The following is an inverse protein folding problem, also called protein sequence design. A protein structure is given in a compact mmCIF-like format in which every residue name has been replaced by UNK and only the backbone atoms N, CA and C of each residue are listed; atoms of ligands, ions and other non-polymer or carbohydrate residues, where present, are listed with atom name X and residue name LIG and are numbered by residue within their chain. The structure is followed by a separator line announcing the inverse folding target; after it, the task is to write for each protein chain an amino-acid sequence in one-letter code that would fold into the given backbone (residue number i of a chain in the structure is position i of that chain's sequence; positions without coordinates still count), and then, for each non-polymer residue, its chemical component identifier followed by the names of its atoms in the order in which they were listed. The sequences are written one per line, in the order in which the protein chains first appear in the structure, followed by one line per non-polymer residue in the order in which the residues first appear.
data_IF_112531637022
#
_entry.id   IF_112531637022
#
_cell.length_a   1.000
_cell.length_b   1.000
_cell.length_c   1.000
_cell.angle_alpha   90.00
_cell.angle_beta   90.00
_cell.angle_gamma   90.00
#
_symmetry.space_group_name_H-M   'P 1'
#
loop_
_entity.id
_entity.type
_entity.pdbx_description
1 polymer ?
#
# COMPACT_ATOMS: atom_id res chain seq x y z
N UNK A 1 -3.41 -1.78 13.53
CA UNK A 1 -1.74 -2.36 12.85
C UNK A 1 -2.50 -3.65 14.10
N UNK A 2 -2.22 -4.61 12.98
CA UNK A 2 -2.42 -6.36 13.59
C UNK A 2 -1.15 -6.94 13.01
N UNK A 3 -0.50 -7.05 13.98
CA UNK A 3 0.86 -8.08 13.99
C UNK A 3 0.66 -9.25 13.87
N UNK A 4 1.34 -10.49 13.53
CA UNK A 4 1.51 -11.77 13.37
C UNK A 4 2.89 -11.87 13.02
N UNK A 5 3.61 -13.19 13.70
CA UNK A 5 4.95 -13.75 13.73
C UNK A 5 5.78 -13.67 12.37
N UNK A 6 4.95 -13.91 10.97
CA UNK A 6 5.34 -13.53 9.39
C UNK A 6 4.70 -12.38 8.71
N UNK A 7 3.67 -11.68 9.27
CA UNK A 7 2.79 -11.00 8.66
C UNK A 7 2.72 -9.10 9.80
N UNK A 8 2.92 -8.24 8.78
CA UNK A 8 2.45 -6.81 9.15
C UNK A 8 1.34 -6.05 8.63
N UNK A 9 0.31 -5.44 9.13
CA UNK A 9 -0.82 -4.91 8.57
C UNK A 9 -0.76 -3.57 9.40
N UNK A 10 -0.62 -2.69 8.25
CA UNK A 10 -0.72 -1.13 8.84
C UNK A 10 -1.94 -0.64 8.04
N UNK A 11 -2.48 0.73 8.78
CA UNK A 11 -3.08 1.34 7.97
C UNK A 11 -2.21 3.06 8.04
N UNK A 12 -2.64 3.44 6.95
CA UNK A 12 -1.79 4.74 6.70
C UNK A 12 -3.48 5.63 5.67
N UNK A 13 -3.12 6.91 7.81
CA UNK A 13 -4.04 7.91 7.51
C UNK A 13 -3.60 9.11 7.28
N UNK A 14 -1.88 9.13 6.52
CA UNK A 14 -1.27 10.33 6.76
C UNK A 14 -2.07 11.44 5.51
N UNK A 15 -1.42 12.28 5.40
CA UNK A 15 -1.69 13.20 3.93
C UNK A 15 -1.39 12.75 3.04
N UNK A 16 -1.89 12.96 1.74
CA UNK A 16 -1.56 11.99 0.69
C UNK A 16 -1.59 12.73 -0.50
N UNK A 17 -0.75 13.29 -0.83
CA UNK A 17 -0.70 14.44 -2.36
C UNK A 17 -1.40 13.92 -3.42
N UNK A 18 -0.49 12.30 -3.59
CA UNK A 18 -1.69 11.33 -4.73
C UNK A 18 -2.98 11.02 -4.81
N UNK A 19 -3.36 11.27 -3.55
CA UNK A 19 -5.23 11.32 -3.40
C UNK A 19 -5.51 12.59 -3.73
N UNK A 20 -5.25 13.69 -3.13
CA UNK A 20 -5.54 15.01 -3.69
C UNK A 20 -5.57 15.09 -5.03
N UNK A 21 -4.62 14.60 -5.97
CA UNK A 21 -4.47 14.44 -7.32
C UNK A 21 -5.52 13.82 -8.12
N UNK A 22 -5.35 12.41 -7.29
CA UNK A 22 -6.23 11.89 -8.53
C UNK A 22 -7.77 12.30 -8.27
N UNK A 23 -8.57 13.16 -7.04
CA UNK A 23 -9.51 13.42 -6.27
C UNK A 23 -9.50 14.74 -7.79
N UNK A 24 -8.42 15.43 -7.60
CA UNK A 24 -8.59 17.13 -8.69
C UNK A 24 -9.10 16.26 -10.32
N UNK A 25 -7.93 15.19 -10.49
CA UNK A 25 -8.05 14.90 -11.59
C UNK A 25 -9.05 13.44 -12.26
N UNK A 26 -10.24 13.33 -11.65
CA UNK A 26 -10.81 12.04 -11.72
C UNK A 26 -10.21 11.14 -12.28
N UNK A 27 -9.44 10.61 -11.51
CA UNK A 27 -8.64 9.01 -11.09
C UNK A 27 -9.05 8.25 -10.14
N UNK A 28 -9.17 6.94 -10.51
CA UNK A 28 -9.09 6.24 -9.46
C UNK A 28 -8.03 5.91 -8.62
N UNK A 29 -7.98 6.04 -7.16
CA UNK A 29 -6.80 5.82 -6.92
C UNK A 29 -6.68 4.26 -6.95
N UNK A 30 -6.91 3.01 -7.39
CA UNK A 30 -7.10 2.00 -7.43
C UNK A 30 -5.58 1.70 -8.22
N UNK A 31 -6.32 2.31 -9.50
CA UNK A 31 -5.01 1.98 -10.48
C UNK A 31 -4.17 2.99 -10.78
N UNK A 32 -3.53 4.35 -10.23
CA UNK A 32 -2.84 4.92 -9.90
C UNK A 32 -2.13 5.00 -8.87
N UNK A 33 -2.21 4.07 -8.24
CA UNK A 33 -1.80 3.44 -6.98
C UNK A 33 -0.59 2.46 -7.39
N UNK A 34 -1.13 1.60 -7.95
CA UNK A 34 -1.10 0.05 -8.31
C UNK A 34 0.12 0.39 -9.24
N UNK A 35 -0.45 1.27 -10.62
CA UNK A 35 0.68 1.45 -11.57
C UNK A 35 2.14 2.19 -10.69
N UNK A 36 1.36 3.23 -10.08
CA UNK A 36 3.10 3.91 -9.47
C UNK A 36 3.71 3.45 -7.92
N UNK A 37 3.10 2.74 -7.18
CA UNK A 37 3.23 2.54 -5.80
C UNK A 37 3.86 1.13 -5.37
N UNK A 38 3.30 0.22 -6.31
CA UNK A 38 3.01 -0.96 -5.92
C UNK A 38 4.88 -1.82 -6.00
N UNK A 39 5.20 -2.00 -7.17
CA UNK A 39 6.29 -2.32 -7.79
C UNK A 39 7.51 -1.59 -7.24
N UNK A 40 7.31 -0.41 -6.71
CA UNK A 40 8.93 0.44 -6.37
C UNK A 40 8.67 0.09 -4.75
N UNK A 41 7.53 0.07 -4.21
CA UNK A 41 7.49 -0.72 -2.62
C UNK A 41 8.24 -1.88 -2.80
N UNK A 42 7.49 -2.68 -3.29
CA UNK A 42 7.94 -4.21 -3.40
C UNK A 42 9.13 -4.05 -3.59
N UNK A 43 10.10 -3.65 -4.75
CA UNK A 43 11.45 -3.90 -4.94
C UNK A 43 12.31 -3.13 -3.88
N UNK A 44 11.54 -1.79 -3.11
CA UNK A 44 12.36 -1.54 -1.90
C UNK A 44 12.44 -2.36 -0.84
N UNK A 45 10.95 -3.15 -0.66
CA UNK A 45 11.26 -4.21 1.11
C UNK A 45 11.71 -5.16 0.63
N UNK A 46 11.85 -5.59 -1.00
CA UNK A 46 12.77 -6.94 -0.60
C UNK A 46 14.30 -6.30 -0.88
N UNK A 47 14.64 -5.57 -1.25
CA UNK A 47 16.48 -4.58 -0.94
C UNK A 47 16.49 -5.38 0.61
N UNK A 48 15.25 -4.71 1.31
CA UNK A 48 15.87 -5.13 2.82
C UNK A 48 16.15 -6.24 3.53
N UNK A 49 15.27 -7.34 3.17
CA UNK A 49 15.42 -8.78 2.77
C UNK A 49 14.85 -9.77 1.90
N UNK A 50 15.48 -10.19 1.29
CA UNK A 50 14.51 -10.75 -0.08
C UNK A 50 13.48 -11.62 0.02
N UNK A 51 13.41 -12.07 1.44
CA UNK A 51 12.25 -12.88 2.02
C UNK A 51 10.65 -11.94 2.78
N UNK A 52 10.91 -10.62 2.81
CA UNK A 52 10.13 -9.99 2.54
C UNK A 52 9.04 -10.00 1.24
N UNK A 53 7.76 -9.46 1.18
CA UNK A 53 6.62 -9.17 0.08
C UNK A 53 5.97 -8.09 1.04
N UNK A 54 5.47 -7.39 0.11
CA UNK A 54 5.05 -6.31 0.59
C UNK A 54 3.95 -6.26 -0.42
N UNK A 55 2.44 -5.78 -0.22
CA UNK A 55 0.90 -5.76 -1.19
C UNK A 55 0.27 -4.54 -0.54
N UNK A 56 -0.56 -3.86 -1.36
CA UNK A 56 -1.87 -2.88 -0.91
C UNK A 56 -2.84 -3.74 -1.08
N UNK A 57 -3.83 -3.69 0.07
CA UNK A 57 -5.50 -4.10 -0.53
C UNK A 57 -5.54 -3.18 -0.88
N UNK A 58 -6.14 -3.08 -2.59
CA UNK A 58 -6.69 -2.48 -3.17
C UNK A 58 -8.05 -2.09 -3.11
N UNK A 59 -8.65 -3.32 -2.56
CA UNK A 59 -10.05 -3.12 -1.37
C UNK A 59 -10.56 -2.03 -0.43
N UNK A 60 -9.50 -1.77 0.26
CA UNK A 60 -9.23 -0.83 1.40
C UNK A 60 -8.11 0.49 0.95
N UNK A 61 -8.75 0.97 0.04
CA UNK A 61 -7.83 2.38 -0.47
C UNK A 61 -8.57 3.64 -0.04
N UNK A 62 -8.18 4.82 0.04
CA UNK A 62 -8.87 6.17 0.20
C UNK A 62 -9.22 6.64 -1.63
N UNK A 63 -9.90 6.80 -1.72
CA UNK A 63 -11.07 7.55 -0.73
C UNK A 63 -12.10 6.42 -0.71
N UNK A 64 -12.33 4.97 -1.04
CA UNK A 64 -13.10 4.31 -0.95
C UNK A 64 -13.15 3.60 0.61
N UNK A 65 -12.12 3.92 1.49
CA UNK A 65 -12.28 3.38 2.73
C UNK A 65 -11.55 5.10 3.41
N UNK A 66 -11.89 4.44 4.97
CA UNK A 66 -10.96 5.47 5.80
C UNK A 66 -8.90 5.75 5.72
N UNK A 67 -8.73 4.43 5.23
CA UNK A 67 -7.27 4.32 5.56
C UNK A 67 -7.01 3.47 4.31
N UNK A 68 -5.43 3.50 3.77
CA UNK A 68 -5.04 3.03 3.22
C UNK A 68 -4.40 1.81 3.68
N UNK A 69 -4.44 0.32 3.30
CA UNK A 69 -4.01 -0.63 3.77
C UNK A 69 -2.61 -1.34 3.52
N UNK A 70 -1.72 -1.81 4.17
CA UNK A 70 -0.87 -2.02 3.68
C UNK A 70 -0.46 -3.25 4.38
N UNK A 71 0.24 -4.46 3.32
CA UNK A 71 1.01 -5.70 4.20
C UNK A 71 2.02 -6.09 4.12
N UNK A 72 2.95 -6.34 4.70
CA UNK A 72 4.78 -6.91 5.01
C UNK A 72 4.41 -8.48 5.26
N UNK A 73 4.97 -9.57 4.69
CA UNK A 73 4.64 -11.20 5.20
C UNK A 73 6.35 -11.66 4.84
N UNK A 74 6.67 -12.09 5.63
CA UNK A 74 7.54 -13.04 5.72
C UNK A 74 7.57 -14.08 4.89
N UNK A 75 8.17 -14.28 3.52
CA UNK A 75 7.56 -15.69 3.00
C UNK A 75 8.89 -16.95 4.02
N UNK A 76 8.11 -18.25 4.11
CA UNK A 76 9.20 -19.18 4.66
C UNK A 76 10.53 -19.34 4.04
#
# INVERSE_FOLDING_TARGET
MENSENKIIFHSKNHCPSLEACIILDLDTREVCKAIYERPTEDLIRRLNPKLRFTRNYDCIRPYSDYCEKIIILEK
#
